data_IF_248935035769
#
_entry.id   IF_248935035769
#
_cell.length_a   1.000
_cell.length_b   1.000
_cell.length_c   1.000
_cell.angle_alpha   90.00
_cell.angle_beta   90.00
_cell.angle_gamma   90.00
#
_symmetry.space_group_name_H-M   'P 1'
#
loop_
_entity.id
_entity.type
_entity.pdbx_description
1 polymer ?
#
# COMPACT_ATOMS: atom_id res chain seq x y z
N UNK A 1 9.01 -20.81 -11.97
CA UNK A 1 8.45 -19.20 -11.17
C UNK A 1 8.71 -20.22 -9.87
N UNK A 2 9.29 -20.04 -8.46
CA UNK A 2 9.15 -19.97 -7.01
C UNK A 2 8.08 -19.10 -6.62
N UNK A 3 7.12 -20.49 -6.29
CA UNK A 3 5.28 -19.40 -5.43
C UNK A 3 5.79 -19.18 -4.64
N UNK A 4 6.03 -18.11 -4.35
CA UNK A 4 6.01 -17.64 -2.71
C UNK A 4 4.43 -18.29 -1.87
N UNK A 5 4.36 -19.12 -0.69
CA UNK A 5 3.40 -18.78 0.21
C UNK A 5 3.48 -17.81 1.24
N UNK A 6 2.19 -18.12 1.67
CA UNK A 6 1.74 -16.74 2.56
C UNK A 6 2.76 -16.26 3.64
N UNK A 7 3.18 -17.54 4.53
CA UNK A 7 4.33 -17.46 5.24
C UNK A 7 5.60 -16.33 4.98
N UNK A 8 6.02 -17.11 3.50
CA UNK A 8 7.49 -16.62 3.08
C UNK A 8 7.60 -15.08 2.37
N UNK A 9 6.39 -14.76 1.64
CA UNK A 9 6.14 -13.47 1.89
C UNK A 9 5.45 -11.94 3.07
N UNK A 10 5.43 -12.67 4.09
CA UNK A 10 4.59 -11.89 4.83
C UNK A 10 6.05 -11.32 5.64
N UNK A 11 6.94 -12.84 5.85
CA UNK A 11 8.39 -12.96 6.51
C UNK A 11 9.25 -11.59 5.72
N UNK A 12 8.93 -11.96 3.82
CA UNK A 12 9.80 -10.64 3.62
C UNK A 12 9.00 -9.44 3.42
N UNK A 13 8.36 -9.05 3.57
CA UNK A 13 7.32 -7.65 3.81
C UNK A 13 7.78 -7.13 5.19
N UNK A 14 7.33 -7.52 5.88
CA UNK A 14 8.28 -7.98 7.67
C UNK A 14 9.40 -7.16 7.40
N UNK A 15 10.22 -7.93 7.02
CA UNK A 15 12.03 -7.53 7.14
C UNK A 15 12.14 -6.59 6.14
N UNK A 16 11.46 -6.63 4.85
CA UNK A 16 11.84 -5.51 3.93
C UNK A 16 11.19 -4.38 4.31
N UNK A 17 10.32 -3.99 5.25
CA UNK A 17 10.13 -2.55 5.97
C UNK A 17 11.25 -1.93 6.52
N UNK A 18 11.43 -2.98 7.30
CA UNK A 18 12.72 -2.52 8.46
C UNK A 18 13.61 -1.26 8.57
N UNK A 19 13.63 -0.54 8.84
CA UNK A 19 14.85 0.69 8.26
C UNK A 19 14.22 1.49 7.43
N UNK A 20 12.83 1.41 6.94
CA UNK A 20 12.44 2.14 5.92
C UNK A 20 11.18 3.54 6.40
N UNK A 21 10.46 3.34 7.03
CA UNK A 21 9.73 4.37 7.75
C UNK A 21 10.52 5.50 7.38
N UNK A 22 11.24 5.89 7.89
CA UNK A 22 11.50 7.68 7.42
C UNK A 22 11.88 8.13 6.26
N UNK A 23 12.63 7.21 5.33
CA UNK A 23 12.96 7.13 3.79
C UNK A 23 11.03 7.23 3.31
N UNK A 24 10.28 6.21 3.30
CA UNK A 24 8.69 6.16 3.12
C UNK A 24 8.54 7.40 3.10
N UNK A 25 7.92 7.87 4.93
CA UNK A 25 7.37 9.11 4.90
C UNK A 25 7.70 10.20 3.89
N UNK A 26 9.16 10.19 3.83
CA UNK A 26 10.14 11.43 3.09
C UNK A 26 9.67 11.69 1.78
N UNK A 27 9.43 10.40 0.72
CA UNK A 27 9.43 10.01 -0.45
C UNK A 27 8.01 9.08 -0.63
N UNK A 28 8.57 8.08 -0.96
CA UNK A 28 7.17 7.21 -1.57
C UNK A 28 5.80 7.41 -0.77
N UNK A 29 5.92 8.10 0.13
CA UNK A 29 4.29 8.61 1.23
C UNK A 29 3.81 9.50 1.15
N UNK A 30 4.52 10.25 0.30
CA UNK A 30 3.89 11.64 -0.78
C UNK A 30 2.64 10.79 -1.60
N UNK A 31 3.07 9.88 -2.54
CA UNK A 31 2.14 9.48 -3.55
C UNK A 31 1.31 9.11 -3.11
N UNK A 32 1.54 7.98 -2.15
CA UNK A 32 -0.17 7.29 -0.84
C UNK A 32 -0.80 8.12 0.05
N UNK A 33 -0.76 9.30 0.10
CA UNK A 33 -1.10 9.99 1.08
C UNK A 33 -2.86 10.87 0.15
N UNK A 34 -2.31 10.49 -1.29
CA UNK A 34 -3.52 11.49 -1.94
C UNK A 34 -4.77 10.90 -1.91
N UNK A 35 -4.73 9.19 -1.44
CA UNK A 35 -6.16 8.64 -1.17
C UNK A 35 -6.71 8.96 0.17
N UNK A 36 -5.84 9.85 1.37
CA UNK A 36 -6.20 9.51 2.71
C UNK A 36 -7.65 10.16 2.55
N UNK A 37 -8.20 11.19 1.78
CA UNK A 37 -9.05 11.76 2.34
C UNK A 37 -10.64 11.06 1.45
N UNK A 38 -10.02 10.44 0.49
CA UNK A 38 -11.45 9.91 -0.26
C UNK A 38 -11.70 8.44 0.52
N UNK A 39 -10.34 7.59 0.60
CA UNK A 39 -10.60 6.55 1.78
C UNK A 39 -11.09 6.86 3.26
N UNK A 40 -11.19 7.99 3.81
CA UNK A 40 -12.05 8.21 4.94
C UNK A 40 -13.49 8.95 4.87
N UNK A 41 -14.05 8.97 3.30
CA UNK A 41 -14.91 9.71 2.61
C UNK A 41 -15.88 8.56 2.13
N UNK A 42 -15.08 7.42 2.04
CA UNK A 42 -15.90 5.84 1.48
C UNK A 42 -15.94 5.23 2.84
N UNK A 43 -15.11 5.16 3.71
CA UNK A 43 -15.35 4.42 5.05
C UNK A 43 -16.71 5.66 6.40
N UNK A 44 -17.13 6.67 5.66
CA UNK A 44 -18.03 7.17 6.27
C UNK A 44 -17.56 8.30 7.44
N UNK A 45 -15.87 8.16 7.66
CA UNK A 45 -15.28 8.69 9.09
C UNK A 45 -15.65 10.41 8.88
N UNK A 46 -16.39 10.74 10.06
CA UNK A 46 -16.56 11.78 10.58
C UNK A 46 -16.22 11.74 11.92
N UNK A 47 -16.92 13.13 12.73
CA UNK A 47 -16.26 13.28 13.96
C UNK A 47 -17.09 12.18 14.89
N UNK A 48 -16.20 11.66 16.01
CA UNK A 48 -16.93 11.10 16.97
C UNK A 48 -16.62 9.44 16.94
N UNK A 49 -16.45 8.88 15.12
CA UNK A 49 -16.35 7.74 14.17
C UNK A 49 -15.12 6.99 15.14
N UNK A 50 -15.44 5.57 15.49
CA UNK A 50 -14.38 4.70 16.43
C UNK A 50 -13.68 4.09 14.88
N UNK A 51 -12.59 4.79 14.83
CA UNK A 51 -11.48 4.32 13.42
C UNK A 51 -10.27 3.24 13.93
N UNK A 52 -10.06 2.17 12.99
CA UNK A 52 -9.46 0.97 12.73
C UNK A 52 -8.46 1.93 11.34
N UNK A 53 -7.20 1.93 11.64
CA UNK A 53 -5.79 2.47 10.40
C UNK A 53 -5.37 1.14 10.20
N UNK A 54 -5.83 0.45 9.59
CA UNK A 54 -4.58 -0.86 8.99
C UNK A 54 -3.57 -0.60 8.05
N UNK A 55 -2.77 -1.43 8.64
CA UNK A 55 -1.35 -1.26 8.31
C UNK A 55 -1.20 0.73 7.80
N UNK A 56 -0.98 1.27 9.23
CA UNK A 56 -0.87 3.26 9.47
C UNK A 56 -0.15 3.39 9.05
N UNK A 57 1.57 2.84 8.50
CA UNK A 57 2.37 3.05 8.08
C UNK A 57 3.10 4.33 9.28
N UNK A 58 3.87 5.37 8.96
CA UNK A 58 3.83 6.77 9.39
C UNK A 58 2.48 7.21 10.01
N UNK A 59 1.32 6.72 9.46
CA UNK A 59 0.72 7.89 10.10
C UNK A 59 -0.12 8.87 9.39
N UNK A 60 -0.23 8.61 8.06
CA UNK A 60 -0.56 10.17 7.27
C UNK A 60 -2.24 9.74 7.32
N UNK A 61 -3.18 8.59 7.24
CA UNK A 61 -4.46 8.24 7.16
C UNK A 61 -4.93 8.67 8.37
N UNK A 62 -4.20 8.19 9.54
CA UNK A 62 -4.59 8.41 10.97
C UNK A 62 -4.53 9.58 10.86
N UNK A 63 -3.78 10.39 11.00
CA UNK A 63 -3.90 12.02 11.06
C UNK A 63 -4.79 12.87 10.46
N UNK A 64 -5.10 12.63 9.21
CA UNK A 64 -6.55 12.59 8.54
C UNK A 64 -7.49 12.56 9.41
N UNK A 65 -8.02 11.50 9.91
CA UNK A 65 -8.78 10.78 10.95
C UNK A 65 -9.20 11.81 11.93
N UNK A 66 -8.43 11.72 12.66
CA UNK A 66 -8.12 12.67 13.44
C UNK A 66 -8.21 14.23 13.51
N UNK A 67 -7.95 14.90 12.22
CA UNK A 67 -8.55 16.32 12.43
C UNK A 67 -10.11 16.33 12.03
N UNK A 68 -10.52 15.00 11.29
CA UNK A 68 -11.99 15.39 11.28
C UNK A 68 -12.75 15.01 12.47
N UNK A 69 -12.45 14.80 13.65
CA UNK A 69 -12.77 14.45 15.44
C UNK A 69 -13.03 13.37 15.63
N UNK A 70 -12.37 12.23 14.59
CA UNK A 70 -12.52 10.75 15.12
C UNK A 70 -11.59 10.38 15.74
N UNK A 71 -12.08 8.65 16.76
CA UNK A 71 -11.24 8.31 18.01
C UNK A 71 -10.45 7.14 16.93
N UNK A 72 -9.19 7.66 16.95
CA UNK A 72 -8.62 6.58 16.09
C UNK A 72 -7.51 5.62 16.87
N UNK A 73 -7.53 4.32 16.47
CA UNK A 73 -6.64 3.68 16.74
C UNK A 73 -6.13 3.12 15.63
N UNK A 74 -4.36 2.91 15.50
CA UNK A 74 -3.45 2.83 14.58
C UNK A 74 -2.98 1.40 14.66
N UNK A 75 -2.62 0.70 13.73
CA UNK A 75 -1.84 -0.97 13.66
C UNK A 75 -0.74 -1.04 12.58
N UNK A 76 0.42 -1.19 12.89
CA UNK A 76 1.28 -1.38 11.57
C UNK A 76 2.10 -3.03 12.08
N UNK A 77 2.54 -3.64 11.10
CA UNK A 77 3.43 -5.11 11.27
C UNK A 77 4.72 -4.83 11.67
N UNK A 78 5.46 -3.48 11.12
CA UNK A 78 6.33 -2.85 11.44
C UNK A 78 6.15 -1.99 13.15
N UNK A 79 7.25 -2.74 13.99
CA UNK A 79 7.48 -1.54 14.89
C UNK A 79 8.04 -0.41 14.97
N UNK A 80 8.64 -0.03 13.85
CA UNK A 80 9.29 1.23 13.42
C UNK A 80 7.88 2.26 12.94
N UNK A 81 6.99 1.82 12.15
CA UNK A 81 6.47 2.65 11.36
C UNK A 81 5.04 2.93 12.52
N UNK A 82 5.08 1.74 13.61
CA UNK A 82 3.74 2.05 14.32
C UNK A 82 4.75 3.01 15.47
N UNK A 83 5.46 3.13 16.18
CA UNK A 83 7.15 4.37 16.66
C UNK A 83 6.73 5.83 15.98
N UNK A 84 6.84 5.55 14.63
CA UNK A 84 7.14 6.82 14.04
C UNK A 84 5.74 7.63 13.53
N UNK A 85 4.85 7.05 13.29
CA UNK A 85 3.62 7.54 13.29
C UNK A 85 3.00 7.76 14.85
N UNK A 86 3.22 7.18 16.40
CA UNK A 86 3.29 7.85 17.50
C UNK A 86 3.34 8.46 18.12
N UNK A 87 5.22 9.30 17.79
CA UNK A 87 6.08 10.25 17.69
C UNK A 87 5.55 11.48 16.62
N UNK A 88 5.16 11.30 15.59
CA UNK A 88 4.82 12.22 14.88
C UNK A 88 3.49 12.80 15.17
N UNK A 89 2.65 12.08 15.37
CA UNK A 89 1.02 12.69 16.11
C UNK A 89 0.67 12.19 17.16
N UNK A 90 0.87 13.16 18.05
CA UNK A 90 0.97 13.11 19.39
C UNK A 90 -0.63 12.54 19.76
N UNK A 91 -1.26 11.80 20.94
CA UNK A 91 -2.29 10.98 21.24
C UNK A 91 -3.01 10.25 19.99
N UNK A 92 -2.64 10.04 18.76
CA UNK A 92 -2.61 8.99 18.45
C UNK A 92 -2.08 7.63 19.25
N UNK A 93 -3.21 6.24 19.14
CA UNK A 93 -3.00 4.87 19.62
C UNK A 93 -2.21 4.15 18.50
N UNK A 94 -1.06 4.04 18.92
CA UNK A 94 -0.56 2.94 18.32
C UNK A 94 -0.16 1.68 18.54
N UNK A 95 -0.38 0.93 17.82
CA UNK A 95 -0.19 -0.52 18.20
C UNK A 95 0.42 -1.69 17.23
N UNK A 96 1.72 -2.69 17.46
CA UNK A 96 2.38 -3.33 16.63
C UNK A 96 1.34 -4.54 16.59
N UNK A 97 1.21 -4.82 15.49
CA UNK A 97 0.05 -5.79 14.94
C UNK A 97 0.01 -6.76 13.69
N UNK A 98 -0.49 -8.07 13.32
CA UNK A 98 -0.41 -8.55 12.04
C UNK A 98 -2.00 -8.10 11.75
N UNK A 99 -2.25 -8.02 10.67
CA UNK A 99 -3.41 -7.67 10.35
C UNK A 99 -4.54 -9.49 9.92
N UNK A 100 -3.41 -10.13 10.53
CA UNK A 100 -4.54 -11.45 10.39
C UNK A 100 -4.62 -11.74 11.50
N UNK A 101 -4.11 -11.12 12.96
CA UNK A 101 -4.29 -11.67 14.55
C UNK A 101 -4.29 -10.06 15.26
N UNK A 102 -5.53 -9.67 15.27
CA UNK A 102 -6.23 -8.05 15.93
C UNK A 102 -6.24 -8.13 17.11
N UNK A 103 -5.64 -7.54 18.24
CA UNK A 103 -5.86 -7.40 19.16
C UNK A 103 -6.54 -7.10 19.69
N UNK A 104 -8.00 -6.95 18.84
CA UNK A 104 -9.12 -6.35 19.51
C UNK A 104 -10.12 -7.42 19.74
N UNK A 105 -11.61 -6.68 20.64
CA UNK A 105 -12.70 -7.49 20.33
C UNK A 105 -14.19 -7.57 19.40
N UNK A 106 -14.50 -7.94 19.28
CA UNK A 106 -15.30 -8.17 17.90
C UNK A 106 -16.22 -7.06 17.79
N UNK A 107 -16.20 -6.43 16.77
CA UNK A 107 -17.10 -5.30 16.59
C UNK A 107 -17.03 -4.15 17.39
N UNK A 108 -15.51 -3.66 18.01
CA UNK A 108 -14.76 -2.43 18.66
C UNK A 108 -15.05 -1.26 17.67
N UNK A 109 -14.48 -1.21 16.42
CA UNK A 109 -14.75 0.12 15.24
C UNK A 109 -15.55 0.17 14.65
N UNK A 110 -15.70 1.74 14.96
CA UNK A 110 -17.07 1.77 13.18
C UNK A 110 -17.13 1.86 12.44
N UNK A 111 -15.45 2.17 11.75
CA UNK A 111 -14.91 2.14 10.45
C UNK A 111 -13.53 1.72 10.64
N UNK A 112 -13.63 0.80 9.60
CA UNK A 112 -11.92 0.63 9.82
C UNK A 112 -11.24 1.00 8.18
N UNK A 113 -10.13 1.25 7.96
CA UNK A 113 -9.50 1.60 6.57
C UNK A 113 -7.98 1.15 6.45
N UNK A 114 -7.50 0.98 5.62
CA UNK A 114 -6.23 0.50 5.20
C UNK A 114 -6.08 1.21 3.31
N UNK A 115 -4.46 2.02 3.64
CA UNK A 115 -3.97 2.48 2.58
C UNK A 115 -3.23 1.46 2.15
N UNK A 116 -3.01 0.95 0.77
CA UNK A 116 -2.23 0.49 -0.31
C UNK A 116 -1.69 -1.19 0.99
N UNK A 117 -2.47 -1.36 1.90
CA UNK A 117 -2.12 -1.99 2.96
C UNK A 117 -1.93 -3.94 2.27
N UNK A 118 -3.43 -4.12 1.46
CA UNK A 118 -3.85 -5.42 1.06
C UNK A 118 -3.04 -5.81 0.13
N UNK A 119 -1.74 -4.98 -0.59
CA UNK A 119 -0.44 -5.63 -1.21
C UNK A 119 -0.04 -6.15 -0.89
N UNK A 120 0.37 -5.90 0.45
CA UNK A 120 1.50 -6.57 1.60
C UNK A 120 1.29 -7.57 2.66
N UNK A 121 -0.27 -8.33 2.22
CA UNK A 121 -0.52 -9.39 2.73
C UNK A 121 -0.03 -10.47 1.94
N UNK A 122 0.30 -11.51 2.57
CA UNK A 122 0.56 -13.25 2.34
C UNK A 122 -0.11 -13.92 2.61
N UNK A 123 -1.53 -13.63 3.54
CA UNK A 123 -3.17 -14.16 2.93
C UNK A 123 -4.07 -12.97 3.03
N UNK A 124 -4.57 -12.29 2.28
CA UNK A 124 -5.43 -11.09 2.26
C UNK A 124 -6.54 -11.75 2.96
N UNK A 125 -6.85 -12.98 2.24
CA UNK A 125 -8.29 -13.35 2.85
C UNK A 125 -8.39 -13.69 4.08
N UNK A 126 -7.50 -13.78 5.35
CA UNK A 126 -7.33 -14.01 6.18
C UNK A 126 -7.16 -12.56 7.37
N UNK A 127 -6.87 -11.90 6.31
CA UNK A 127 -6.71 -10.21 6.82
C UNK A 127 -8.14 -9.57 6.97
N UNK A 128 -8.59 -9.38 5.97
CA UNK A 128 -10.07 -9.11 5.52
C UNK A 128 -11.13 -10.17 6.62
N UNK A 129 -10.41 -11.22 7.15
CA UNK A 129 -11.84 -11.94 8.09
C UNK A 129 -11.51 -11.27 9.55
N UNK A 130 -10.35 -10.49 9.40
CA UNK A 130 -10.34 -10.16 10.93
C UNK A 130 -10.02 -8.79 10.83
N UNK A 131 -10.51 -7.99 10.01
CA UNK A 131 -10.65 -6.53 9.59
C UNK A 131 -12.31 -6.70 9.74
N UNK A 132 -12.89 -7.43 9.31
CA UNK A 132 -14.86 -8.02 9.22
C UNK A 132 -14.80 -8.31 10.85
N UNK A 133 -14.04 -9.18 11.62
CA UNK A 133 -14.48 -9.69 12.88
C UNK A 133 -14.34 -8.42 13.81
N UNK A 134 -13.33 -7.48 13.84
CA UNK A 134 -13.27 -6.15 14.43
C UNK A 134 -13.84 -5.04 14.42
N UNK A 135 -14.73 -4.91 12.87
CA UNK A 135 -15.45 -4.02 12.60
C UNK A 135 -17.03 -4.28 13.36
N UNK A 136 -17.68 -3.09 13.66
CA UNK A 136 -18.76 -3.27 13.91
C UNK A 136 -19.87 -3.86 13.24
N UNK A 137 -21.06 -4.65 13.48
CA UNK A 137 -22.32 -4.63 12.60
C UNK A 137 -22.45 -3.44 11.81
N UNK A 138 -22.82 -3.46 10.94
CA UNK A 138 -22.96 -2.23 10.08
C UNK A 138 -22.30 -1.03 9.78
N UNK A 139 -21.08 -1.17 10.21
CA UNK A 139 -19.75 -0.40 10.30
C UNK A 139 -18.98 -0.94 8.25
N UNK A 140 -18.25 0.18 8.08
CA UNK A 140 -17.62 0.56 7.05
C UNK A 140 -16.38 0.36 6.75
N UNK A 141 -15.98 -0.79 5.58
CA UNK A 141 -14.43 -0.46 5.48
C UNK A 141 -14.05 -0.22 4.37
N UNK A 142 -12.76 0.53 4.15
CA UNK A 142 -12.33 1.28 2.69
C UNK A 142 -10.92 0.61 2.62
N UNK A 143 -10.82 0.37 1.77
CA UNK A 143 -9.15 -0.37 1.29
C UNK A 143 -8.89 0.29 -0.07
N UNK A 144 -7.54 0.38 0.12
CA UNK A 144 -7.15 0.45 -1.55
C UNK A 144 -6.12 0.28 -2.04
N UNK A 145 -5.71 -0.26 -2.95
CA UNK A 145 -4.58 -1.15 -3.69
C UNK A 145 -4.61 -0.35 -5.41
N UNK A 146 -3.12 -0.98 -5.41
CA UNK A 146 -2.52 -0.40 -7.28
C UNK A 146 -3.25 -1.32 -7.77
N UNK A 147 -3.84 -0.68 -8.96
CA UNK A 147 -3.83 -1.04 -10.79
C UNK A 147 -2.66 -1.13 -11.29
N UNK A 148 -3.06 -2.01 -12.49
CA UNK A 148 -1.43 -2.18 -13.58
C UNK A 148 -1.26 -1.78 -14.55
N UNK A 149 -2.28 -1.08 -14.61
CA UNK A 149 -2.46 -0.49 -16.08
C UNK A 149 -3.45 1.11 -16.04
N UNK A 150 -3.50 2.14 -16.63
CA UNK A 150 -2.12 2.73 -17.05
C UNK A 150 -1.17 3.14 -16.44
N UNK A 151 -0.76 2.07 -15.20
CA UNK A 151 0.75 2.91 -13.88
C UNK A 151 1.73 3.22 -14.56
N UNK A 152 2.40 4.04 -14.34
CA UNK A 152 3.53 4.69 -15.19
C UNK A 152 4.71 4.71 -13.92
N UNK A 153 4.12 5.62 -12.98
CA UNK A 153 5.19 5.59 -11.75
C UNK A 153 5.50 4.57 -11.01
N UNK A 154 5.33 3.34 -11.31
CA UNK A 154 5.92 1.66 -9.95
C UNK A 154 6.63 0.95 -11.15
N UNK A 155 5.51 1.50 -12.57
CA UNK A 155 6.03 0.43 -13.76
C UNK A 155 7.75 0.73 -14.17
N UNK A 156 8.50 1.82 -14.49
CA UNK A 156 9.02 2.25 -15.12
C UNK A 156 10.45 1.10 -14.80
N UNK A 157 10.82 0.92 -13.25
CA UNK A 157 11.65 0.72 -12.76
C UNK A 157 11.72 -1.11 -13.08
N UNK A 158 10.48 -1.75 -13.31
CA UNK A 158 10.24 -3.18 -13.60
C UNK A 158 10.79 -3.01 -15.37
N UNK A 159 10.47 -2.06 -15.98
CA UNK A 159 10.21 -2.17 -17.14
C UNK A 159 11.71 -1.59 -17.68
N UNK A 160 12.39 -0.71 -16.71
CA UNK A 160 13.54 -0.52 -17.04
C UNK A 160 14.54 -2.07 -16.72
N UNK A 161 14.22 -2.80 -15.54
CA UNK A 161 14.84 -4.02 -15.43
C UNK A 161 14.67 -5.02 -16.41
N UNK A 162 13.79 -5.51 -16.80
CA UNK A 162 13.29 -6.19 -17.39
C UNK A 162 13.96 -5.69 -18.75
N UNK A 163 13.88 -4.50 -19.52
CA UNK A 163 14.82 -4.40 -20.89
C UNK A 163 16.15 -4.19 -20.44
N UNK A 164 16.50 -4.13 -19.56
CA UNK A 164 18.21 -4.13 -19.36
C UNK A 164 19.04 -5.74 -19.71
N UNK A 165 17.47 -6.45 -19.38
CA UNK A 165 18.71 -8.05 -19.73
C UNK A 165 19.31 -8.31 -18.26
N UNK A 166 19.17 -7.36 -17.08
CA UNK A 166 19.43 -8.70 -15.76
C UNK A 166 18.30 -8.73 -15.65
N UNK A 167 18.68 -10.36 -15.17
CA UNK A 167 18.20 -11.36 -14.36
C UNK A 167 17.49 -11.11 -13.08
N UNK A 168 16.42 -11.43 -13.13
CA UNK A 168 15.50 -10.94 -11.87
C UNK A 168 16.18 -11.43 -10.99
N UNK A 169 16.34 -11.00 -9.69
CA UNK A 169 17.21 -11.66 -8.18
C UNK A 169 16.20 -13.04 -7.65
N UNK A 170 17.32 -13.79 -7.72
CA UNK A 170 16.40 -15.17 -7.29
C UNK A 170 16.15 -14.88 -5.66
N UNK A 171 14.89 -15.45 -4.80
CA UNK A 171 14.73 -15.29 -3.83
C UNK A 171 13.58 -13.26 -3.40
N UNK A 172 13.39 -13.24 -4.27
CA UNK A 172 12.78 -11.67 -4.37
C UNK A 172 11.42 -12.09 -4.66
N UNK A 173 9.99 -11.63 -4.46
CA UNK A 173 8.63 -11.90 -4.76
C UNK A 173 8.81 -11.02 -5.85
N UNK A 174 7.89 -11.62 -6.95
CA UNK A 174 7.67 -10.23 -8.20
C UNK A 174 6.72 -9.15 -7.70
N UNK A 175 5.82 -10.01 -7.08
CA UNK A 175 4.36 -8.91 -6.29
C UNK A 175 3.94 -10.26 -4.96
N UNK A 176 2.91 -9.35 -4.57
CA UNK A 176 2.52 -10.46 -3.46
C UNK A 176 1.28 -10.89 -3.98
N UNK A 177 0.66 -12.13 -3.21
CA UNK A 177 0.04 -12.56 -3.81
C UNK A 177 -1.59 -12.08 -4.44
N UNK A 178 -2.33 -11.18 -3.98
CA UNK A 178 -3.13 -10.58 -4.37
C UNK A 178 -3.06 -9.85 -5.70
N UNK A 179 -1.89 -9.15 -5.88
CA UNK A 179 -1.00 -8.57 -7.40
C UNK A 179 -1.06 -9.44 -8.31
N UNK A 180 -0.20 -10.89 -7.63
CA UNK A 180 -0.33 -11.52 -8.68
C UNK A 180 -0.84 -12.99 -9.07
N UNK A 181 -2.31 -12.11 -8.53
CA UNK A 181 -3.80 -13.17 -9.08
C UNK A 181 -4.10 -12.76 -10.20
N UNK A 182 -4.57 -13.66 -11.10
CA UNK A 182 -4.75 -13.38 -12.65
C UNK A 182 -6.19 -14.67 -12.65
N UNK A 183 -6.69 -14.84 -11.94
CA UNK A 183 -7.95 -15.28 -12.21
C UNK A 183 -9.14 -14.64 -12.10
N UNK A 184 -9.20 -13.35 -11.48
CA UNK A 184 -10.28 -12.35 -12.68
C UNK A 184 -9.78 -11.90 -13.68
N UNK A 185 -11.07 -11.14 -14.17
CA UNK A 185 -11.28 -11.43 -15.66
C UNK A 185 -10.26 -9.59 -15.34
N UNK A 186 -10.19 -8.90 -14.31
CA UNK A 186 -9.59 -7.55 -14.29
C UNK A 186 -9.10 -7.21 -12.51
N UNK A 187 -8.13 -6.33 -12.31
CA UNK A 187 -8.18 -6.14 -10.84
C UNK A 187 -9.25 -5.35 -10.14
N UNK A 188 -10.24 -4.65 -10.38
CA UNK A 188 -11.49 -4.42 -9.91
C UNK A 188 -12.26 -5.20 -9.86
N UNK A 189 -12.39 -6.31 -10.81
CA UNK A 189 -13.77 -7.54 -10.82
C UNK A 189 -12.53 -8.58 -8.99
N UNK A 190 -11.03 -9.03 -9.23
CA UNK A 190 -11.01 -9.35 -8.68
C UNK A 190 -10.28 -8.58 -7.18
N UNK A 191 -10.48 -7.24 -6.66
CA UNK A 191 -10.70 -6.50 -5.51
C UNK A 191 -12.43 -6.49 -5.12
N UNK A 192 -13.56 -6.19 -5.82
CA UNK A 192 -14.59 -6.84 -5.78
C UNK A 192 -15.04 -8.13 -5.26
N UNK A 193 -14.96 -9.32 -6.00
CA UNK A 193 -14.67 -10.69 -5.34
C UNK A 193 -13.84 -11.15 -3.75
N UNK A 194 -12.89 -10.65 -3.69
CA UNK A 194 -12.30 -10.52 -3.02
C UNK A 194 -13.02 -10.17 -1.74
N UNK A 195 -13.49 -8.70 -1.17
CA UNK A 195 -14.41 -7.96 -0.40
C UNK A 195 -15.80 -8.73 -0.21
N UNK A 196 -16.28 -9.44 -1.22
CA UNK A 196 -17.38 -10.18 -1.17
C UNK A 196 -17.17 -11.48 -0.50
N UNK A 197 -16.21 -12.19 -1.51
CA UNK A 197 -15.67 -13.62 -0.39
C UNK A 197 -15.53 -13.95 1.02
N UNK A 198 -15.11 -12.39 1.76
CA UNK A 198 -14.62 -11.95 3.11
C UNK A 198 -16.17 -11.88 3.60
N UNK A 199 -17.16 -12.06 2.93
CA UNK A 199 -18.86 -11.74 3.71
C UNK A 199 -18.99 -9.87 4.38
N UNK A 200 -18.11 -9.26 3.04
CA UNK A 200 -19.05 -8.07 3.18
C UNK A 200 -20.14 -7.71 2.12
N UNK A 201 -21.10 -6.91 2.69
CA UNK A 201 -22.25 -6.38 1.32
C UNK A 201 -21.74 -5.22 1.12
N UNK A 202 -22.74 -4.80 0.14
CA UNK A 202 -22.30 -3.47 -0.83
C UNK A 202 -21.08 -2.95 -1.34
N UNK A 203 -20.52 -4.32 -1.44
CA UNK A 203 -18.65 -4.04 -1.90
C UNK A 203 -19.00 -2.84 -3.76
N UNK A 204 -18.28 -2.13 -3.24
CA UNK A 204 -17.93 -1.10 -4.69
C UNK A 204 -16.50 -1.06 -4.74
N UNK A 205 -15.81 -0.97 -6.15
CA UNK A 205 -14.40 -0.42 -6.42
C UNK A 205 -14.41 0.49 -7.45
N UNK A 206 -14.12 1.62 -6.99
CA UNK A 206 -13.84 3.00 -7.75
C UNK A 206 -12.05 2.30 -8.56
N UNK A 207 -11.78 3.27 -9.82
CA UNK A 207 -10.84 3.65 -10.05
C UNK A 207 -10.39 5.25 -9.79
N UNK A 208 -8.98 5.25 -9.10
CA UNK A 208 -9.08 6.30 -9.06
C UNK A 208 -7.65 6.77 -9.79
N UNK A 209 -7.20 8.03 -10.26
CA UNK A 209 -5.91 8.16 -11.34
C UNK A 209 -6.08 9.65 -10.80
N UNK A 210 -4.30 10.00 -11.28
CA UNK A 210 -3.92 11.39 -11.15
C UNK A 210 -2.04 11.10 -11.65
N UNK A 211 -1.90 12.37 -11.94
CA UNK A 211 -0.18 12.36 -12.27
C UNK A 211 0.88 12.77 -11.19
N UNK A 212 1.71 12.01 -11.08
CA UNK A 212 2.37 12.38 -9.91
C UNK A 212 4.09 13.31 -10.46
N UNK A 213 3.41 14.53 -9.78
CA UNK A 213 4.99 15.38 -10.48
C UNK A 213 6.00 15.36 -9.33
N UNK A 214 6.96 14.68 -9.99
CA UNK A 214 8.41 14.58 -9.33
C UNK A 214 9.33 14.67 -9.91
N UNK A 215 10.63 15.01 -9.23
CA UNK A 215 12.10 15.02 -10.32
C UNK A 215 12.03 13.69 -10.30
N UNK A 216 12.90 12.77 -11.54
CA UNK A 216 12.98 11.73 -11.86
C UNK A 216 14.43 10.93 -10.69
N UNK A 217 14.92 11.98 -10.78
CA UNK A 217 16.05 10.71 -9.76
C UNK A 217 15.77 10.73 -8.03
N UNK A 218 15.04 12.13 -7.98
CA UNK A 218 14.33 11.85 -6.40
C UNK A 218 13.24 10.67 -6.10
N UNK A 219 12.39 10.31 -7.56
CA UNK A 219 11.36 8.88 -7.50
C UNK A 219 12.07 8.05 -7.66
N UNK A 220 13.36 7.68 -8.71
CA UNK A 220 14.31 6.44 -7.90
C UNK A 220 14.55 6.43 -6.72
N UNK A 221 14.78 7.03 -5.97
CA UNK A 221 15.59 7.34 -4.41
C UNK A 221 14.04 6.87 -4.00
N UNK A 222 12.93 7.83 -4.09
CA UNK A 222 12.15 7.10 -3.17
C UNK A 222 11.79 6.01 -3.62
N UNK A 223 11.56 5.17 -4.55
CA UNK A 223 11.27 3.88 -5.40
C UNK A 223 12.30 2.71 -4.41
N UNK A 224 13.96 3.22 -4.59
CA UNK A 224 14.33 2.16 -3.91
C UNK A 224 14.66 2.39 -2.42
N UNK A 225 14.59 3.41 -1.95
CA UNK A 225 14.96 3.57 -0.20
C UNK A 225 13.63 3.09 0.36
N UNK A 226 12.14 3.72 0.07
CA UNK A 226 11.05 3.62 0.73
C UNK A 226 10.24 2.39 0.23
N UNK A 227 10.77 1.37 -0.50
CA UNK A 227 9.60 0.19 -0.96
C UNK A 227 10.38 -1.10 -0.92
N UNK A 228 10.22 -2.35 -0.26
CA UNK A 228 10.81 -3.42 0.14
C UNK A 228 11.10 -3.75 -1.29
N UNK A 229 10.71 -4.09 -2.08
CA UNK A 229 10.34 -4.95 -3.29
C UNK A 229 11.82 -4.02 -4.12
N UNK A 230 11.54 -2.77 -4.57
CA UNK A 230 12.63 -2.45 -5.19
C UNK A 230 13.97 -2.19 -4.76
N UNK A 231 14.03 -1.92 -3.43
CA UNK A 231 15.18 -1.83 -2.53
C UNK A 231 15.83 -2.74 -2.46
N UNK A 232 14.99 -4.07 -2.45
CA UNK A 232 15.96 -5.40 -2.38
C UNK A 232 16.45 -5.70 -3.49
N UNK A 233 15.44 -5.56 -4.96
CA UNK A 233 16.02 -5.93 -5.99
C UNK A 233 17.02 -5.20 -6.08
N UNK A 234 17.41 -4.07 -6.18
CA UNK A 234 18.59 -2.91 -6.10
C UNK A 234 19.68 -3.09 -5.65
N UNK A 235 19.46 -3.79 -4.09
CA UNK A 235 20.43 -3.74 -3.20
C UNK A 235 21.50 -5.42 -3.75
N UNK A 236 20.68 -6.18 -4.19
CA UNK A 236 21.36 -7.41 -5.27
C UNK A 236 21.70 -7.12 -6.38
N UNK A 237 21.80 -6.00 -7.15
CA UNK A 237 22.26 -5.61 -8.18
C UNK A 237 23.93 -5.14 -8.23
N UNK A 238 25.10 -5.62 -9.25
CA UNK A 238 26.22 -5.30 -9.33
C UNK A 238 26.54 -3.66 -9.68
N UNK A 239 27.76 -3.35 -9.80
CA UNK A 239 27.52 -1.78 -10.46
C UNK A 239 27.35 -2.17 -11.79
N UNK A 240 27.41 -2.84 -12.59
CA UNK A 240 27.26 -2.66 -14.02
C UNK A 240 25.58 -2.52 -14.02
N UNK A 241 25.29 -3.79 -13.51
CA UNK A 241 23.69 -3.69 -13.86
C UNK A 241 23.18 -2.48 -13.23
N UNK A 242 23.25 -1.91 -12.10
CA UNK A 242 22.80 -0.99 -11.58
C UNK A 242 22.73 -0.19 -13.05
N UNK A 243 23.88 0.63 -13.18
CA UNK A 243 24.31 1.49 -13.94
C UNK A 243 23.49 1.20 -15.80
N UNK A 244 23.39 -0.22 -15.93
CA UNK A 244 22.38 -0.81 -16.84
C UNK A 244 20.77 -0.38 -16.83
N UNK A 245 20.45 -0.61 -15.80
CA UNK A 245 18.87 -0.33 -15.23
C UNK A 245 19.03 1.31 -14.83
N UNK A 246 19.21 1.45 -14.30
CA UNK A 246 19.28 3.19 -14.00
C UNK A 246 19.07 4.27 -15.22
N UNK A 247 20.15 3.78 -16.54
CA UNK A 247 20.36 4.52 -17.93
C UNK A 247 18.60 4.15 -18.39
N UNK A 248 18.35 3.38 -18.31
CA UNK A 248 17.44 2.47 -19.23
C UNK A 248 16.15 3.32 -18.56
N UNK A 249 16.10 3.02 -17.13
CA UNK A 249 14.71 4.36 -16.28
C UNK A 249 14.81 5.71 -16.86
N UNK A 250 16.11 6.48 -16.83
CA UNK A 250 16.53 7.49 -17.35
C UNK A 250 15.79 8.13 -18.53
N UNK A 251 16.22 7.22 -19.20
CA UNK A 251 15.51 7.33 -20.83
C UNK A 251 14.04 7.49 -20.93
N UNK A 252 13.38 5.89 -19.88
CA UNK A 252 11.90 6.27 -20.15
C UNK A 252 10.90 7.23 -19.53
N UNK A 253 11.61 7.57 -18.14
CA UNK A 253 11.20 8.74 -17.29
C UNK A 253 11.15 10.12 -18.01
N UNK A 254 12.71 10.21 -19.02
CA UNK A 254 12.46 11.09 -20.06
C UNK A 254 11.26 11.50 -20.39
N UNK A 255 10.36 10.74 -21.33
CA UNK A 255 9.29 10.44 -21.98
C UNK A 255 8.06 11.03 -21.43
N UNK A 256 8.15 11.27 -20.19
CA UNK A 256 7.21 11.81 -19.15
C UNK A 256 7.25 13.29 -18.57
N UNK A 257 8.93 13.69 -19.14
CA UNK A 257 9.02 15.27 -19.10
C UNK A 257 7.66 16.11 -18.81
N UNK A 258 7.87 17.18 -18.60
CA UNK A 258 6.88 18.93 -18.47
C UNK A 258 7.56 19.47 -18.35
N UNK A 259 8.84 19.69 -18.32
CA UNK A 259 9.50 20.36 -18.02
C UNK A 259 9.84 21.25 -16.63
N UNK A 260 11.15 21.77 -16.66
CA UNK A 260 11.76 22.56 -15.28
C UNK A 260 12.46 21.28 -14.39
N UNK A 261 12.59 20.15 -15.27
CA UNK A 261 13.42 19.19 -14.39
C UNK A 261 12.62 17.93 -14.13
N UNK A 262 11.01 17.96 -14.40
CA UNK A 262 10.12 17.52 -13.33
C UNK A 262 9.60 16.35 -14.88
N UNK A 263 8.91 15.20 -14.11
CA UNK A 263 8.09 14.16 -15.09
C UNK A 263 6.71 14.52 -14.32
N UNK A 264 5.54 14.11 -15.05
CA UNK A 264 4.68 13.78 -14.57
C UNK A 264 4.27 12.55 -14.62
N UNK A 265 4.21 11.51 -13.74
CA UNK A 265 4.05 9.83 -14.46
C UNK A 265 2.27 9.40 -13.75
N UNK A 266 1.38 8.87 -15.10
CA UNK A 266 0.18 7.94 -14.32
C UNK A 266 0.43 7.25 -12.94
N UNK A 267 -0.40 7.50 -12.40
CA UNK A 267 -0.49 6.69 -11.15
C UNK A 267 -2.34 5.95 -11.22
N UNK A 268 -2.35 5.41 -10.97
CA UNK A 268 -4.03 4.34 -10.88
C UNK A 268 -3.70 3.48 -9.80
N UNK A 269 -4.84 3.92 -8.88
CA UNK A 269 -5.55 3.09 -7.85
C UNK A 269 -6.80 2.71 -7.69
N UNK A 270 -6.87 1.44 -6.89
CA UNK A 270 -8.33 1.21 -6.85
C UNK A 270 -8.63 1.60 -5.18
N UNK A 271 -9.94 2.13 -5.07
CA UNK A 271 -10.69 2.43 -3.93
C UNK A 271 -11.50 1.33 -3.89
N UNK A 272 -11.55 0.55 -2.83
CA UNK A 272 -12.38 -0.58 -2.20
C UNK A 272 -13.45 -0.10 -1.09
N UNK A 273 -14.57 -0.18 -1.09
CA UNK A 273 -15.71 0.06 -0.07
C UNK A 273 -16.79 -0.94 0.28
N UNK A 274 -16.75 -1.24 1.82
CA UNK A 274 -17.63 -2.28 1.85
C UNK A 274 -18.45 -2.33 3.09
N UNK A 275 -19.25 -2.84 3.40
CA UNK A 275 -20.12 -2.43 4.46
C UNK A 275 -20.35 -4.19 5.46
N UNK A 276 -20.15 -4.33 6.63
CA UNK A 276 -20.05 -5.33 7.45
C UNK A 276 -21.30 -5.69 7.36
N UNK A 277 -22.45 -6.67 6.60
CA UNK A 277 -23.86 -7.30 7.46
C UNK A 277 -23.73 -6.92 9.01
N UNK A 278 -25.07 -6.83 8.70
CA UNK A 278 -26.16 -6.78 10.65
C UNK A 278 -25.46 -8.14 11.35
#
# INVERSE_FOLDING_TARGET
>A
MTTWDAESFDEFERTGWSGRADAYRAGFGRLTIRLAEPLLDAAGVTAGTRVLDAGCGPGPVAAAALERGAKVTAVDASPEMAELAGRTHPGLDTRVALLTELPFPDGEFSAVVGNFVINHLGDPAAGLAELRRVLAPGGRLALTCWEKEPMRALALFGEALAESGVPYPAGVPQAGPFLADSTAPDRPSAFHGLLADAGFADADVETVSWLHRVDPDQWWTDLVTGTPLTGTVVSRLDAASYAAVRRIYDRKAAAHAVGDGFVALPVVALLGSATRPA
#
